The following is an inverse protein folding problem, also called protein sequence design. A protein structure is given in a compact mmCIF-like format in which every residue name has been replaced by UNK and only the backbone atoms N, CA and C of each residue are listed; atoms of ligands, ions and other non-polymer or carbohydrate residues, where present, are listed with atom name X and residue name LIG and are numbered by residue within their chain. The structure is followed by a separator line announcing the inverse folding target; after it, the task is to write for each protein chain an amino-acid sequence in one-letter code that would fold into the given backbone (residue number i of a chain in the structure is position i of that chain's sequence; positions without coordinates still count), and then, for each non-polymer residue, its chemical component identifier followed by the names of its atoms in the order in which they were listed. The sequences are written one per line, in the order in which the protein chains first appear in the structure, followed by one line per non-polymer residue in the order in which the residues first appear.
data_IF_079640103793
#
_entry.id   IF_079640103793
#
_cell.length_a   1.000
_cell.length_b   1.000
_cell.length_c   1.000
_cell.angle_alpha   90.00
_cell.angle_beta   90.00
_cell.angle_gamma   90.00
#
_symmetry.space_group_name_H-M   'P 1'
#
loop_
_entity.id
_entity.type
_entity.pdbx_description
1 polymer ?
#
# COMPACT_ATOMS: atom_id res chain seq x y z
N UNK A 1 23.92 -23.98 9.85
CA UNK A 1 22.91 -22.58 10.41
C UNK A 1 23.66 -21.71 10.41
N UNK A 2 23.77 -21.59 8.83
CA UNK A 2 23.93 -19.39 8.90
C UNK A 2 22.44 -18.88 8.82
N UNK A 3 22.40 -17.81 9.56
CA UNK A 3 21.39 -16.96 9.22
C UNK A 3 21.07 -16.26 8.18
N UNK A 4 20.23 -16.82 7.70
CA UNK A 4 19.91 -15.72 6.85
C UNK A 4 19.64 -14.31 6.99
N UNK A 5 19.86 -13.30 7.10
CA UNK A 5 20.22 -11.91 7.16
C UNK A 5 18.35 -11.29 6.47
N UNK A 6 17.74 -10.65 6.92
CA UNK A 6 16.65 -9.71 6.09
C UNK A 6 17.22 -9.76 4.97
N UNK A 7 16.10 -9.16 3.69
CA UNK A 7 16.92 -8.40 2.91
C UNK A 7 16.84 -7.16 3.01
N UNK A 8 17.96 -6.58 2.50
CA UNK A 8 18.36 -5.12 2.39
C UNK A 8 17.32 -4.79 2.09
N UNK A 9 16.68 -3.58 2.13
CA UNK A 9 16.04 -2.58 1.46
C UNK A 9 16.88 -1.70 0.27
N UNK A 10 15.64 -1.88 -0.60
CA UNK A 10 16.68 -0.87 -1.85
C UNK A 10 16.12 0.23 -1.98
N UNK A 11 16.48 1.36 -1.88
CA UNK A 11 15.63 2.73 -2.34
C UNK A 11 15.31 2.97 -3.49
N UNK A 12 15.00 3.93 -3.83
CA UNK A 12 14.85 4.56 -5.27
C UNK A 12 16.02 5.27 -5.54
N UNK A 13 16.80 5.47 -5.19
CA UNK A 13 18.32 5.91 -5.36
C UNK A 13 18.99 4.96 -5.67
N UNK A 14 19.55 3.63 -5.32
CA UNK A 14 20.12 2.83 -5.23
C UNK A 14 19.92 1.43 -6.17
N UNK A 15 17.87 1.92 -6.75
CA UNK A 15 17.53 0.78 -8.08
C UNK A 15 18.42 1.25 -9.21
N UNK A 16 18.92 0.01 -9.54
CA UNK A 16 19.59 0.14 -10.86
C UNK A 16 18.49 -1.25 -11.71
N UNK A 17 19.31 -0.96 -12.83
CA UNK A 17 18.55 -2.19 -13.85
C UNK A 17 17.15 -2.41 -13.81
N UNK A 18 16.80 -3.93 -13.54
CA UNK A 18 15.48 -4.67 -13.45
C UNK A 18 14.88 -3.99 -12.65
N UNK A 19 15.66 -3.65 -11.50
CA UNK A 19 14.77 -3.13 -10.32
C UNK A 19 14.10 -1.90 -10.05
N UNK A 20 14.90 -0.55 -11.29
CA UNK A 20 14.92 0.23 -11.32
C UNK A 20 13.70 0.75 -12.24
N UNK A 21 13.57 -0.33 -13.58
CA UNK A 21 12.32 -0.27 -14.20
C UNK A 21 11.00 -0.93 -13.72
N UNK A 22 11.26 -2.20 -12.51
CA UNK A 22 9.77 -2.27 -12.03
C UNK A 22 9.64 -1.38 -10.92
N UNK A 23 10.50 -0.41 -10.79
CA UNK A 23 9.99 0.65 -9.94
C UNK A 23 9.15 1.91 -10.73
N UNK A 24 10.14 2.31 -11.62
CA UNK A 24 9.67 3.06 -12.47
C UNK A 24 7.66 2.96 -13.11
N UNK A 25 7.61 1.11 -13.80
CA UNK A 25 6.67 0.78 -13.91
C UNK A 25 5.38 0.91 -12.64
N UNK A 26 6.13 0.36 -11.74
CA UNK A 26 4.77 0.26 -10.10
C UNK A 26 4.29 2.01 -10.12
N UNK A 27 4.98 3.12 -10.12
CA UNK A 27 4.41 4.58 -9.79
C UNK A 27 3.76 4.36 -10.88
N UNK A 28 3.59 4.46 -12.02
CA UNK A 28 3.60 4.67 -13.49
C UNK A 28 1.56 3.95 -12.92
N UNK A 29 2.02 2.51 -12.74
CA UNK A 29 1.11 1.68 -12.85
C UNK A 29 -0.06 1.71 -11.80
N UNK A 30 0.54 1.65 -10.93
CA UNK A 30 -0.30 1.81 -9.45
C UNK A 30 -1.02 3.73 -9.65
N UNK A 31 -0.30 4.41 -10.09
CA UNK A 31 -0.26 5.89 -9.90
C UNK A 31 0.13 6.37 -8.70
N UNK A 32 1.32 5.90 -8.01
CA UNK A 32 1.73 6.53 -7.07
C UNK A 32 3.12 7.35 -7.34
N UNK A 33 2.92 8.59 -6.45
CA UNK A 33 4.33 9.03 -6.26
C UNK A 33 5.56 9.32 -6.31
N UNK A 34 5.93 7.63 -5.50
CA UNK A 34 7.09 7.22 -4.79
C UNK A 34 6.58 5.69 -4.64
N UNK A 35 7.97 4.75 -3.98
CA UNK A 35 8.03 3.77 -3.89
C UNK A 35 7.66 3.28 -2.32
N UNK A 36 6.63 2.05 -1.83
CA UNK A 36 5.99 1.88 -0.78
C UNK A 36 7.48 0.70 -0.31
N UNK A 37 6.98 0.95 0.79
CA UNK A 37 7.96 -0.37 1.78
C UNK A 37 8.17 -1.17 1.59
N UNK A 38 6.72 -2.57 0.96
CA UNK A 38 6.99 -3.81 0.29
C UNK A 38 7.78 -4.34 -0.70
N UNK A 39 7.62 -2.99 -1.91
CA UNK A 39 8.10 -2.79 -2.64
C UNK A 39 9.82 -2.65 -2.54
N UNK A 40 10.40 -1.95 -1.95
CA UNK A 40 11.62 -1.76 -1.53
C UNK A 40 12.15 -2.54 -0.75
N UNK A 41 11.28 -3.80 0.03
CA UNK A 41 11.73 -4.63 0.80
C UNK A 41 12.09 -6.12 -0.28
N UNK A 42 10.69 -6.12 -1.15
CA UNK A 42 11.15 -7.14 -2.00
C UNK A 42 12.16 -7.17 -3.41
N UNK A 43 12.37 -5.76 -3.38
CA UNK A 43 13.46 -5.65 -4.08
C UNK A 43 15.21 -6.15 -3.74
N UNK A 44 15.10 -6.44 -2.28
CA UNK A 44 16.12 -7.21 -1.72
C UNK A 44 15.86 -8.54 -2.60
N UNK A 45 15.28 -9.00 -2.79
CA UNK A 45 15.59 -10.61 -3.65
C UNK A 45 15.49 -10.21 -4.91
N UNK A 46 16.38 -9.60 -5.20
CA UNK A 46 16.93 -9.00 -6.91
C UNK A 46 15.66 -10.03 -8.46
N UNK A 47 15.64 -11.04 -7.49
CA UNK A 47 15.64 -12.17 -9.01
C UNK A 47 14.33 -12.25 -9.34
N UNK A 48 13.08 -12.26 -7.66
CA UNK A 48 11.89 -12.74 -7.90
C UNK A 48 11.28 -11.54 -7.80
N UNK A 49 11.75 -10.08 -7.27
CA UNK A 49 10.95 -9.25 -7.30
C UNK A 49 10.43 -8.71 -9.41
N UNK A 50 12.22 -8.20 -10.06
CA UNK A 50 11.00 -8.11 -11.46
C UNK A 50 10.14 -9.45 -11.78
N UNK A 51 10.60 -10.57 -11.49
CA UNK A 51 9.70 -11.67 -11.80
C UNK A 51 8.04 -11.71 -11.38
N UNK A 52 7.72 -11.20 -9.97
CA UNK A 52 6.58 -10.87 -9.30
C UNK A 52 6.23 -9.66 -9.96
N UNK A 53 6.86 -8.70 -10.55
CA UNK A 53 6.03 -7.32 -10.85
C UNK A 53 5.50 -7.84 -12.52
N UNK A 54 6.59 -8.57 -13.20
CA UNK A 54 5.62 -8.71 -14.58
C UNK A 54 4.42 -9.64 -14.26
N UNK A 55 4.84 -10.66 -13.34
CA UNK A 55 3.39 -11.95 -12.75
C UNK A 55 1.89 -11.14 -13.00
N UNK A 56 2.25 -9.64 -11.86
CA UNK A 56 1.26 -9.15 -11.17
C UNK A 56 0.67 -8.02 -12.23
N UNK A 57 1.98 -6.98 -12.93
CA UNK A 57 1.14 -5.64 -13.86
C UNK A 57 0.36 -6.11 -14.76
N UNK A 58 -0.31 -7.00 -15.40
CA UNK A 58 -1.27 -7.09 -16.21
C UNK A 58 -2.78 -7.12 -15.29
N UNK A 59 -2.61 -7.53 -14.19
CA UNK A 59 -3.82 -7.35 -13.26
C UNK A 59 -3.97 -5.86 -12.92
N UNK A 60 -2.47 -5.55 -12.32
CA UNK A 60 -2.68 -3.98 -11.47
C UNK A 60 -2.88 -2.99 -12.41
N UNK A 61 -2.96 -3.10 -13.89
CA UNK A 61 -2.98 -2.01 -14.84
C UNK A 61 -4.72 -2.02 -15.18
N UNK A 62 -5.87 -2.71 -14.67
CA UNK A 62 -6.74 -2.82 -14.77
C UNK A 62 -8.05 -1.99 -14.09
N UNK A 63 -8.75 -1.84 -14.62
CA UNK A 63 -9.90 -1.29 -13.78
C UNK A 63 -10.41 -2.24 -12.77
N UNK A 64 -10.64 -3.54 -12.84
CA UNK A 64 -11.15 -4.86 -12.08
C UNK A 64 -9.87 -4.84 -10.63
N UNK A 65 -8.87 -4.63 -10.96
CA UNK A 65 -7.78 -4.38 -9.78
C UNK A 65 -7.98 -2.80 -8.79
N UNK A 66 -8.19 -1.93 -9.57
CA UNK A 66 -8.75 -0.92 -9.18
C UNK A 66 -9.71 -0.95 -7.97
N UNK A 67 -10.91 -1.45 -8.82
CA UNK A 67 -12.48 -1.75 -8.25
C UNK A 67 -11.98 -2.63 -7.12
N UNK A 68 -11.33 -3.73 -7.33
CA UNK A 68 -11.00 -4.70 -5.71
C UNK A 68 -10.16 -3.38 -4.87
N UNK A 69 -9.35 -3.02 -5.26
CA UNK A 69 -8.65 -1.77 -4.25
C UNK A 69 -10.08 -0.68 -3.33
N UNK A 70 -10.90 -0.41 -4.36
CA UNK A 70 -11.78 0.22 -3.79
C UNK A 70 -13.02 -0.41 -2.65
N UNK A 71 -13.12 -1.32 -2.32
CA UNK A 71 -13.99 -2.32 -2.29
C UNK A 71 -13.17 -2.62 -0.69
N UNK A 72 -12.06 -2.86 -0.97
CA UNK A 72 -11.11 -3.05 -0.03
C UNK A 72 -10.92 -1.63 1.05
N UNK A 73 -11.02 -0.42 0.49
CA UNK A 73 -10.96 1.23 0.74
C UNK A 73 -12.49 1.41 1.51
N UNK A 74 -13.70 0.62 0.99
CA UNK A 74 -14.74 0.96 1.46
C UNK A 74 -15.32 0.39 2.41
N UNK A 75 -14.87 -0.92 2.62
CA UNK A 75 -14.55 -1.48 3.99
C UNK A 75 -13.53 -0.91 4.88
N UNK A 76 -12.66 -0.76 4.72
CA UNK A 76 -11.85 0.02 5.92
C UNK A 76 -12.27 1.09 6.38
N UNK A 77 -13.10 1.79 5.86
CA UNK A 77 -13.69 3.29 5.81
C UNK A 77 -14.95 2.85 6.80
N UNK A 78 -15.99 1.63 6.04
CA UNK A 78 -16.62 1.29 7.26
C UNK A 78 -16.54 0.72 8.52
N UNK A 79 -15.68 -0.16 8.85
CA UNK A 79 -14.83 0.07 9.81
C UNK A 79 -14.21 0.91 10.68
N UNK A 80 -13.86 1.96 10.68
CA UNK A 80 -13.06 2.69 11.11
C UNK A 80 -14.35 3.91 11.64
N UNK A 81 -14.87 4.23 10.99
CA UNK A 81 -16.23 4.68 11.25
C UNK A 81 -17.10 4.14 12.71
N UNK A 82 -16.81 2.71 12.90
CA UNK A 82 -17.23 1.65 14.03
C UNK A 82 -16.43 2.01 14.68
N UNK A 83 -14.68 2.14 14.81
CA UNK A 83 -14.27 2.04 16.19
C UNK A 83 -14.02 3.89 16.19
N UNK A 84 -14.48 4.86 15.51
CA UNK A 84 -14.56 6.15 16.31
C UNK A 84 -13.26 6.83 15.66
N UNK A 85 -13.82 8.31 15.64
CA UNK A 85 -12.67 9.25 15.34
C UNK A 85 -11.31 9.70 16.17
N UNK A 86 -10.70 9.91 15.78
CA UNK A 86 -9.31 10.32 16.60
C UNK A 86 -9.42 11.39 17.27
N UNK A 87 -9.98 12.42 16.57
CA UNK A 87 -10.50 14.26 17.29
C UNK A 87 -8.85 14.38 17.65
N UNK A 88 -7.90 14.19 16.27
CA UNK A 88 -6.29 14.52 16.55
C UNK A 88 -5.93 15.59 16.49
N UNK A 89 -6.48 16.08 14.88
CA UNK A 89 -6.58 16.99 14.18
C UNK A 89 -7.42 18.42 15.36
N UNK A 90 -8.20 18.35 15.49
CA UNK A 90 -9.38 19.26 16.44
C UNK A 90 -8.36 19.48 17.47
N UNK A 91 -7.65 18.02 18.43
CA UNK A 91 -6.79 18.59 19.31
C UNK A 91 -5.88 19.85 19.19
N UNK A 92 -5.33 20.14 17.99
CA UNK A 92 -4.36 21.02 17.81
C UNK A 92 -4.67 22.23 16.49
N UNK A 93 -4.13 23.00 17.47
CA UNK A 93 -4.03 24.64 15.91
C UNK A 93 -3.54 24.27 14.80
N UNK A 94 -3.95 23.53 13.57
CA UNK A 94 -2.97 23.45 12.75
C UNK A 94 -3.39 24.92 11.54
N UNK A 95 -2.37 25.09 11.32
CA UNK A 95 -2.64 26.44 9.87
C UNK A 95 -3.25 25.44 8.74
N UNK A 96 -3.94 26.68 8.13
CA UNK A 96 -4.49 26.19 6.92
C UNK A 96 -3.54 25.30 6.02
N UNK A 97 -2.39 25.96 5.70
CA UNK A 97 -1.38 24.89 4.74
C UNK A 97 -0.77 23.42 5.50
N UNK A 98 -0.91 23.17 6.83
CA UNK A 98 -0.54 22.37 7.25
C UNK A 98 -1.63 21.09 6.54
N UNK A 99 -2.64 21.76 7.68
CA UNK A 99 -4.47 20.78 7.49
C UNK A 99 -4.21 20.29 5.86
N UNK A 100 -4.17 21.75 4.77
CA UNK A 100 -3.61 21.28 3.35
C UNK A 100 -2.71 19.94 3.39
N UNK A 101 -1.91 19.72 3.42
CA UNK A 101 -0.48 19.07 3.22
C UNK A 101 -0.82 17.86 4.35
N UNK A 102 -0.97 17.56 5.30
CA UNK A 102 -1.57 16.34 5.82
C UNK A 102 -3.05 15.72 5.22
N UNK A 103 -3.47 16.58 4.59
CA UNK A 103 -5.06 15.20 3.61
C UNK A 103 -4.61 14.83 2.45
N UNK A 104 -3.85 15.61 2.08
CA UNK A 104 -2.89 15.11 0.69
C UNK A 104 -2.50 13.85 0.98
N UNK A 105 -1.16 13.80 2.01
CA UNK A 105 -0.33 13.10 2.71
C UNK A 105 -1.23 11.40 2.93
N UNK A 106 -2.72 12.01 3.87
CA UNK A 106 -3.22 11.16 3.99
C UNK A 106 -4.10 10.77 2.77
N UNK A 107 -4.44 11.29 1.74
CA UNK A 107 -5.10 10.65 0.80
C UNK A 107 -4.01 9.91 -0.07
N UNK A 108 -2.82 10.18 -0.49
CA UNK A 108 -1.76 9.24 -0.62
C UNK A 108 -1.91 7.87 -0.27
N UNK A 109 -1.75 7.70 0.79
CA UNK A 109 -2.10 6.26 1.58
C UNK A 109 -3.05 5.70 1.87
N UNK A 110 -4.31 6.41 1.83
CA UNK A 110 -5.43 5.63 1.59
C UNK A 110 -5.84 5.61 0.36
N UNK A 111 -5.45 6.14 -1.00
CA UNK A 111 -4.77 5.64 -2.13
C UNK A 111 -4.52 4.30 -2.10
N UNK A 112 -2.91 4.61 -2.07
CA UNK A 112 -2.15 3.42 -2.43
C UNK A 112 -2.26 2.15 -1.55
N UNK A 113 -2.37 2.02 -0.58
CA UNK A 113 -2.22 1.09 1.18
C UNK A 113 -3.78 -0.25 0.43
N UNK A 114 -4.87 -0.17 -0.08
CA UNK A 114 -5.73 -0.86 -0.18
C UNK A 114 -5.53 -1.90 -1.59
N UNK A 115 -4.53 -0.74 -2.58
CA UNK A 115 -3.97 -1.58 -3.81
C UNK A 115 -2.76 -2.70 -3.38
N UNK A 116 -1.85 -2.50 -2.34
CA UNK A 116 -0.69 -2.84 -1.76
C UNK A 116 -1.59 -4.36 -1.23
N UNK A 117 -2.96 -3.95 -0.75
CA UNK A 117 -3.18 -4.96 0.38
C UNK A 117 -3.54 -6.23 -0.98
N UNK A 118 -4.33 -5.82 -1.60
CA UNK A 118 -5.03 -6.89 -2.76
C UNK A 118 -3.82 -7.55 -3.89
N UNK A 119 -3.07 -6.69 -4.14
CA UNK A 119 -1.45 -7.23 -4.83
C UNK A 119 -0.86 -8.12 -3.80
N UNK A 120 -0.39 -7.57 -2.75
CA UNK A 120 0.02 -9.09 -1.67
C UNK A 120 -0.69 -10.04 -1.39
N UNK A 121 -1.68 -9.90 -1.05
CA UNK A 121 -2.68 -10.90 -1.34
C UNK A 121 -2.40 -12.17 -2.06
N UNK A 122 -2.84 -11.33 -3.69
CA UNK A 122 -2.57 -12.24 -5.06
C UNK A 122 -1.43 -12.53 -5.14
N UNK A 123 -0.05 -12.14 -5.03
CA UNK A 123 1.42 -12.53 -4.76
C UNK A 123 1.79 -13.78 -3.39
N UNK A 124 0.71 -13.40 -2.39
CA UNK A 124 0.54 -14.85 -1.53
C UNK A 124 0.11 -16.08 -1.94
N UNK A 125 -1.51 -15.55 -2.57
CA UNK A 125 -1.83 -17.07 -2.80
C UNK A 125 -1.42 -17.79 -3.95
N UNK A 126 -0.45 -17.13 -4.91
CA UNK A 126 -0.04 -17.33 -5.91
C UNK A 126 1.15 -18.28 -5.37
N UNK A 127 1.86 -17.93 -4.47
CA UNK A 127 3.14 -18.75 -3.92
C UNK A 127 2.61 -19.79 -3.02
N UNK A 128 1.49 -19.88 -2.60
CA UNK A 128 0.63 -21.31 -1.85
C UNK A 128 0.17 -21.72 -2.99
N UNK A 129 0.50 -21.36 -4.49
CA UNK A 129 -0.01 -22.26 -5.23
C UNK A 129 -1.66 -22.67 -5.03
N UNK A 130 -2.51 -21.49 -4.68
CA UNK A 130 -3.73 -21.35 -5.08
C UNK A 130 -3.94 -20.47 -6.49
N UNK A 131 -4.74 -20.80 -6.95
CA UNK A 131 -5.42 -20.22 -8.24
C UNK A 131 -5.75 -18.62 -7.87
N UNK A 132 -4.99 -17.67 -8.47
CA UNK A 132 -5.32 -16.59 -8.45
C UNK A 132 -5.54 -16.02 -10.08
N UNK A 133 -6.98 -14.95 -9.79
CA UNK A 133 -7.49 -14.64 -10.64
C UNK A 133 -7.83 -15.59 -12.25
N UNK A 134 -8.04 -15.76 -13.28
CA UNK A 134 -8.33 -15.97 -14.75
C UNK A 134 -10.03 -15.95 -15.15
N UNK A 135 -10.40 -14.72 -14.24
CA UNK A 135 -11.91 -14.43 -15.02
C UNK A 135 -11.90 -14.07 -16.60
N UNK A 136 -13.00 -14.74 -17.12
CA UNK A 136 -13.59 -14.29 -18.22
C UNK A 136 -13.90 -12.94 -18.83
N UNK A 137 -13.61 -12.26 -19.68
CA UNK A 137 -14.41 -11.12 -19.81
C UNK A 137 -13.44 -10.13 -20.63
N UNK A 138 -13.82 -9.04 -20.97
CA UNK A 138 -13.26 -7.41 -21.57
C UNK A 138 -12.72 -7.18 -20.50
N UNK A 139 -11.58 -6.71 -20.96
CA UNK A 139 -10.60 -6.19 -19.38
C UNK A 139 -10.72 -4.12 -20.11
N UNK A 140 -10.96 -3.75 -18.99
CA UNK A 140 -10.79 -2.39 -19.11
C UNK A 140 -9.24 -2.17 -18.65
N UNK A 141 -8.09 -1.23 -19.43
CA UNK A 141 -7.30 -0.55 -18.79
C UNK A 141 -7.12 1.05 -18.06
N UNK A 142 -6.60 0.79 -16.69
CA UNK A 142 -6.64 2.30 -16.50
C UNK A 142 -5.46 3.18 -16.73
N UNK A 143 -5.58 4.48 -16.71
CA UNK A 143 -4.77 5.92 -17.39
C UNK A 143 -3.37 5.44 -16.45
N UNK A 144 -2.16 5.58 -16.81
CA UNK A 144 -1.05 5.76 -15.85
C UNK A 144 -0.25 7.03 -15.40
N UNK A 145 0.72 6.87 -14.74
CA UNK A 145 1.15 7.88 -14.13
C UNK A 145 0.18 8.64 -12.44
N UNK A 146 0.61 8.76 -11.90
CA UNK A 146 0.50 9.57 -10.66
C UNK A 146 -0.26 11.04 -10.90
N UNK A 147 -1.47 11.01 -10.10
CA UNK A 147 -2.19 11.74 -10.17
C UNK A 147 -1.41 13.45 -10.07
N UNK A 148 -2.24 14.46 -10.97
CA UNK A 148 -1.13 15.52 -10.59
C UNK A 148 -0.93 16.34 -9.06
N UNK A 149 -2.54 16.01 -8.43
CA UNK A 149 -2.36 16.42 -7.38
C UNK A 149 -2.15 15.79 -6.07
N UNK A 150 -1.74 14.34 -6.55
CA UNK A 150 -0.88 13.74 -5.38
C UNK A 150 -0.06 13.94 -4.19
N UNK A 151 0.17 14.05 -3.25
CA UNK A 151 1.34 14.35 -1.82
C UNK A 151 2.71 13.63 -3.01
N UNK A 152 3.79 14.46 -2.91
CA UNK A 152 4.98 13.54 -3.09
C UNK A 152 5.55 12.51 -1.97
N UNK A 153 5.61 11.38 -2.42
CA UNK A 153 5.75 10.50 -1.15
C UNK A 153 7.14 10.88 -0.59
N UNK A 154 7.33 11.68 0.10
CA UNK A 154 7.89 11.94 1.32
C UNK A 154 7.95 12.10 2.90
N UNK A 155 8.69 11.27 3.33
CA UNK A 155 9.06 10.53 4.51
C UNK A 155 10.34 11.41 5.23
N UNK A 156 10.22 11.47 7.02
CA UNK A 156 11.48 11.36 7.46
C UNK A 156 12.07 10.22 7.22
N UNK A 157 13.47 10.60 7.32
CA UNK A 157 14.26 9.19 7.76
C UNK A 157 14.01 8.02 8.96
N UNK A 158 14.14 6.84 8.63
CA UNK A 158 13.95 5.54 9.68
C UNK A 158 14.58 6.08 10.98
N UNK A 159 15.74 5.93 10.94
CA UNK A 159 16.83 6.85 12.20
C UNK A 159 16.41 7.92 12.22
N UNK A 160 15.76 9.11 12.77
CA UNK A 160 15.67 10.45 12.88
C UNK A 160 17.10 10.82 13.62
N UNK A 161 17.55 12.03 13.61
CA UNK A 161 18.14 12.40 15.07
C UNK A 161 17.63 12.95 15.71
N UNK A 162 15.99 13.11 16.24
CA UNK A 162 15.45 14.18 16.96
C UNK A 162 14.87 12.46 17.60
N UNK A 163 15.55 12.68 19.07
CA UNK A 163 15.07 12.07 20.02
C UNK A 163 13.32 11.41 20.58
N UNK A 164 12.56 12.34 20.41
CA UNK A 164 11.15 12.76 20.81
C UNK A 164 10.64 11.94 19.16
N UNK A 165 11.18 11.64 18.28
CA UNK A 165 10.47 11.09 16.87
C UNK A 165 11.14 9.28 17.07
N UNK A 166 12.13 9.48 17.39
CA UNK A 166 12.91 8.24 17.59
C UNK A 166 11.83 7.54 18.88
N UNK A 167 11.33 8.24 19.52
CA UNK A 167 10.77 7.30 20.85
C UNK A 167 9.08 7.24 20.39
N UNK A 168 8.79 8.29 19.72
CA UNK A 168 7.44 8.09 19.08
C UNK A 168 7.56 6.64 17.86
N UNK A 169 8.66 6.47 17.12
CA UNK A 169 8.62 5.57 16.21
C UNK A 169 9.23 4.49 16.70
N UNK A 170 9.54 3.70 18.02
CA UNK A 170 9.69 3.08 18.97
C UNK A 170 8.64 2.49 19.28
N UNK A 171 7.57 3.78 20.24
CA UNK A 171 6.31 3.08 20.60
C UNK A 171 5.34 2.83 19.73
N UNK A 172 5.46 3.21 18.24
CA UNK A 172 4.12 2.96 17.09
C UNK A 172 4.96 1.44 17.15
N UNK A 173 6.46 1.04 17.03
CA UNK A 173 6.95 -0.40 16.26
C UNK A 173 6.32 -1.32 17.28
N UNK A 174 6.69 -0.95 19.18
CA UNK A 174 6.72 -1.90 19.65
C UNK A 174 5.34 -2.52 19.90
N UNK A 175 4.29 -1.36 19.92
CA UNK A 175 2.70 -1.40 19.83
C UNK A 175 2.34 -2.21 18.54
N UNK A 176 2.60 -1.59 17.83
CA UNK A 176 1.83 -2.78 16.18
C UNK A 176 2.98 -4.05 15.65
N UNK A 177 4.04 -4.25 16.68
CA UNK A 177 4.79 -5.53 16.56
C UNK A 177 5.56 -5.42 14.96
N UNK A 178 5.94 -4.03 14.45
CA UNK A 178 6.49 -4.15 13.45
C UNK A 178 8.14 -3.59 13.81
N UNK A 179 8.77 -4.37 12.83
CA UNK A 179 10.22 -4.41 12.62
C UNK A 179 10.74 -3.35 12.14
N UNK A 180 9.79 -2.49 11.11
CA UNK A 180 10.43 -1.42 10.94
C UNK A 180 9.58 -0.52 10.57
N UNK A 181 9.41 0.69 10.74
CA UNK A 181 8.38 2.01 10.70
C UNK A 181 7.83 1.99 9.21
N UNK A 182 6.68 2.13 9.02
CA UNK A 182 6.19 2.34 8.11
C UNK A 182 6.46 3.50 7.03
N UNK A 183 5.79 3.84 5.53
CA UNK A 183 6.19 4.91 4.91
C UNK A 183 4.79 5.90 5.86
N UNK A 184 3.78 5.07 5.95
CA UNK A 184 2.72 6.30 6.49
C UNK A 184 2.88 7.09 7.78
N UNK A 185 3.56 6.55 8.33
CA UNK A 185 3.94 7.20 9.85
C UNK A 185 5.43 7.81 9.83
N UNK A 186 6.06 7.77 9.19
CA UNK A 186 7.08 8.58 8.25
C UNK A 186 6.85 9.62 7.45
N UNK A 187 5.83 9.47 7.01
CA UNK A 187 5.43 10.76 6.26
C UNK A 187 4.71 12.04 7.42
N UNK A 188 3.57 11.10 8.04
CA UNK A 188 3.23 11.32 8.74
C UNK A 188 4.17 12.40 9.79
N UNK A 189 5.22 11.98 10.19
CA UNK A 189 5.93 12.32 10.86
C UNK A 189 6.81 13.93 10.53
N UNK A 190 6.41 14.53 9.49
CA UNK A 190 6.91 15.75 8.82
C UNK A 190 6.12 16.85 9.63
N UNK A 191 4.65 16.35 10.40
CA UNK A 191 4.02 17.02 11.32
C UNK A 191 3.98 16.44 12.33
N UNK A 192 5.26 16.06 13.08
CA UNK A 192 5.48 15.71 14.53
C UNK A 192 4.71 15.74 15.34
N UNK A 193 3.71 16.78 15.96
CA UNK A 193 3.01 17.10 16.70
C UNK A 193 1.69 16.16 16.37
N UNK A 194 1.40 16.50 14.63
CA UNK A 194 0.10 15.75 14.59
C UNK A 194 -0.23 14.46 14.81
N UNK A 195 1.25 13.51 14.50
CA UNK A 195 1.32 12.06 14.36
C UNK A 195 1.51 11.95 15.72
N UNK A 196 1.91 12.67 17.00
CA UNK A 196 2.20 12.05 18.29
C UNK A 196 0.44 12.39 18.68
N UNK A 197 -0.42 13.52 18.72
CA UNK A 197 -1.76 13.17 18.91
C UNK A 197 -2.67 12.64 18.18
N UNK A 198 -2.16 11.91 17.11
CA UNK A 198 -3.23 11.17 16.88
C UNK A 198 -3.11 9.38 17.10
N UNK A 199 -1.29 9.05 17.26
CA UNK A 199 -0.85 8.14 17.79
C UNK A 199 -1.39 8.16 19.47
N UNK A 200 -1.25 8.83 19.96
CA UNK A 200 -2.02 8.94 21.41
C UNK A 200 -3.77 8.53 21.35
N UNK A 201 -4.88 8.35 20.52
CA UNK A 201 -5.49 8.44 20.29
C UNK A 201 -5.96 7.21 19.50
N UNK A 202 -5.04 6.84 18.81
CA UNK A 202 -5.05 5.78 18.01
C UNK A 202 -4.34 4.36 18.67
N UNK A 203 -3.57 4.20 19.56
CA UNK A 203 -3.00 3.45 20.55
C UNK A 203 -4.17 2.75 20.95
N UNK A 204 -4.50 2.95 22.04
CA UNK A 204 -5.57 2.04 22.92
C UNK A 204 -6.93 1.02 21.50
N UNK A 205 -6.86 2.28 20.31
CA UNK A 205 -7.98 1.13 19.52
C UNK A 205 -7.37 0.34 19.13
N UNK A 206 -5.99 0.13 18.41
CA UNK A 206 -5.70 -0.28 18.27
C UNK A 206 -4.96 -2.24 18.64
N UNK A 207 -4.96 -1.72 20.35
CA UNK A 207 -5.14 -3.11 21.16
C UNK A 207 -6.85 -3.72 21.70
N UNK A 208 -7.83 -2.69 21.22
CA UNK A 208 -8.76 -3.42 20.87
C UNK A 208 -9.31 -4.80 20.20
N UNK A 209 -10.00 -5.86 20.60
CA UNK A 209 -10.53 -7.10 19.95
C UNK A 209 -11.04 -6.79 19.05
N UNK A 210 -11.90 -6.05 18.93
CA UNK A 210 -12.57 -5.34 18.03
C UNK A 210 -11.59 -4.93 16.41
N UNK A 211 -10.62 -4.18 16.47
CA UNK A 211 -9.60 -3.67 15.80
C UNK A 211 -8.98 -4.96 15.23
N UNK A 212 -8.57 -5.94 16.51
CA UNK A 212 -8.23 -7.33 15.70
C UNK A 212 -8.93 -8.29 14.46
N UNK A 213 -10.06 -8.22 15.22
CA UNK A 213 -10.87 -8.76 14.06
C UNK A 213 -11.24 -8.49 12.95
N UNK A 214 -11.51 -6.70 12.85
CA UNK A 214 -11.23 -6.18 11.70
C UNK A 214 -10.75 -6.23 10.54
N UNK A 215 -9.18 -6.21 11.25
CA UNK A 215 -8.31 -6.14 10.19
C UNK A 215 -7.93 -7.45 9.59
N UNK A 216 -8.18 -8.52 10.46
CA UNK A 216 -8.40 -9.80 9.92
C UNK A 216 -9.52 -10.13 8.91
N UNK A 217 -10.72 -9.64 9.47
CA UNK A 217 -11.79 -9.35 8.28
C UNK A 217 -11.38 -8.55 6.59
N UNK A 218 -10.55 -7.25 6.96
CA UNK A 218 -10.37 -6.92 5.60
C UNK A 218 -9.27 -7.34 5.18
N UNK A 219 -8.18 -8.50 5.92
CA UNK A 219 -7.37 -9.52 5.38
C UNK A 219 -7.83 -10.66 4.04
N UNK A 220 -9.44 -11.17 4.58
CA UNK A 220 -9.99 -12.02 4.13
C UNK A 220 -10.67 -11.86 3.23
N UNK A 221 -10.99 -10.62 3.29
CA UNK A 221 -11.88 -10.02 1.90
C UNK A 221 -10.60 -9.44 1.09
N UNK A 222 -9.94 -8.56 1.03
CA UNK A 222 -8.63 -9.00 0.35
C UNK A 222 -8.24 -9.91 -0.85
N UNK A 223 -8.28 -11.15 0.40
CA UNK A 223 -7.94 -12.36 -0.61
C UNK A 223 -8.71 -12.86 -1.77
N UNK A 224 -10.30 -13.06 -1.08
CA UNK A 224 -10.89 -13.24 -1.57
C UNK A 224 -11.62 -12.45 -3.01
N UNK A 225 -10.92 -10.89 -3.24
CA UNK A 225 -11.09 -9.82 -4.09
C UNK A 225 -9.71 -10.40 -4.79
N UNK A 226 -8.49 -10.71 -4.15
CA UNK A 226 -7.95 -10.99 -5.24
C UNK A 226 -7.66 -12.61 -6.20
N UNK A 227 -8.55 -13.20 -5.76
CA UNK A 227 -8.75 -14.23 -6.16
C UNK A 227 -9.72 -14.06 -7.31
N UNK A 228 -10.18 -12.87 -7.41
CA UNK A 228 -11.47 -12.78 -8.33
C UNK A 228 -10.62 -11.92 -9.79
N UNK A 229 -9.67 -11.48 -10.04
CA UNK A 229 -8.79 -10.60 -10.89
C UNK A 229 -8.92 -11.12 -12.05
N UNK A 230 -8.26 -10.20 -13.21
CA UNK A 230 -9.02 -11.19 -14.68
C UNK A 230 -8.17 -11.85 -15.04
N UNK A 231 -6.04 -11.69 -15.03
CA UNK A 231 -5.28 -12.40 -15.20
C UNK A 231 -4.91 -13.74 -14.09
N UNK A 232 -4.40 -14.15 -14.25
CA UNK A 232 -3.44 -15.21 -13.55
C UNK A 232 -2.42 -14.88 -13.09
N UNK A 233 -1.92 -14.98 -11.63
CA UNK A 233 -0.45 -14.23 -11.53
C UNK A 233 0.19 -15.50 -12.11
N UNK A 234 1.55 -15.89 -13.03
CA UNK A 234 2.28 -17.01 -13.20
C UNK A 234 3.17 -17.05 -12.11
N UNK A 235 3.16 -17.58 -11.06
CA UNK A 235 4.32 -16.90 -9.83
C UNK A 235 3.79 -18.48 -8.67
N UNK A 236 5.08 -19.34 -8.39
CA UNK A 236 4.72 -19.94 -7.55
C UNK A 236 6.17 -20.30 -6.52
N UNK A 237 5.89 -21.23 -5.67
CA UNK A 237 7.17 -21.90 -5.10
C UNK A 237 8.54 -22.30 -5.65
N UNK A 238 8.36 -22.75 -6.48
CA UNK A 238 8.68 -23.51 -7.70
C UNK A 238 9.45 -23.08 -8.53
N UNK A 239 8.54 -21.39 -9.08
CA UNK A 239 9.45 -20.56 -9.91
C UNK A 239 10.25 -19.45 -8.87
N UNK A 240 10.24 -19.24 -7.72
CA UNK A 240 11.06 -18.99 -6.86
C UNK A 240 12.48 -19.78 -6.74
N UNK A 241 12.57 -20.59 -6.18
CA UNK A 241 12.99 -21.85 -6.49
C UNK A 241 14.32 -22.11 -7.44
N UNK A 242 13.63 -22.01 -8.97
CA UNK A 242 14.58 -21.89 -10.29
C UNK A 242 15.15 -20.69 -10.18
N UNK A 243 15.11 -19.78 -9.66
CA UNK A 243 15.77 -18.54 -9.65
C UNK A 243 16.59 -18.55 -8.68
N UNK A 244 17.15 -19.51 -8.05
CA UNK A 244 17.55 -19.52 -7.20
C UNK A 244 17.60 -18.70 -5.81
N UNK A 245 16.48 -18.32 -5.25
CA UNK A 245 16.31 -17.54 -4.06
C UNK A 245 15.31 -18.21 -3.19
N UNK A 246 15.44 -17.74 -1.91
CA UNK A 246 15.14 -18.25 -0.84
C UNK A 246 13.30 -18.43 -0.72
N UNK A 247 12.99 -19.43 -1.04
CA UNK A 247 11.11 -19.82 -1.21
C UNK A 247 10.39 -19.32 0.28
N UNK A 248 10.96 -19.78 0.84
CA UNK A 248 10.38 -19.73 2.51
C UNK A 248 10.10 -18.39 2.95
N UNK A 249 11.55 -17.64 2.94
CA UNK A 249 11.91 -16.22 3.57
C UNK A 249 10.88 -15.00 2.11
N UNK A 250 10.83 -15.69 1.36
CA UNK A 250 9.81 -14.48 0.18
C UNK A 250 8.62 -14.77 0.56
N UNK A 251 7.98 -15.88 1.05
CA UNK A 251 6.69 -16.34 1.71
C UNK A 251 6.54 -15.67 2.79
N UNK A 252 7.39 -15.85 4.17
CA UNK A 252 7.32 -15.36 5.24
C UNK A 252 7.22 -13.65 4.92
N UNK A 253 8.20 -13.04 4.09
CA UNK A 253 8.32 -11.70 3.41
C UNK A 253 7.19 -11.73 3.48
N UNK A 254 6.43 -11.73 2.51
CA UNK A 254 4.88 -11.36 1.51
C UNK A 254 3.69 -11.81 2.74
N UNK A 255 4.03 -12.92 3.67
CA UNK A 255 2.60 -13.14 4.45
C UNK A 255 2.61 -11.90 5.54
N UNK A 256 4.29 -11.12 6.37
CA UNK A 256 4.21 -10.45 7.29
C UNK A 256 3.33 -9.14 6.71
N UNK A 257 3.51 -8.57 5.60
CA UNK A 257 3.07 -7.80 4.02
C UNK A 257 1.60 -7.94 4.57
N UNK A 258 1.19 -8.96 4.17
CA UNK A 258 -0.32 -9.22 4.28
C UNK A 258 -1.05 -8.96 5.52
N UNK A 259 -0.10 -9.41 6.22
CA UNK A 259 -0.67 -9.06 8.09
C UNK A 259 -0.74 -7.78 8.60
N UNK A 260 0.26 -7.04 8.01
CA UNK A 260 0.90 -5.63 8.68
C UNK A 260 -0.48 -4.25 7.58
N UNK A 261 -0.54 -4.29 6.66
CA UNK A 261 -1.34 -4.08 5.67
C UNK A 261 -2.52 -3.40 6.09
N UNK A 262 -3.55 -4.52 6.61
CA UNK A 262 -4.98 -4.28 6.71
C UNK A 262 -5.41 -3.60 8.06
N UNK A 263 -4.23 -3.46 9.28
CA UNK A 263 -4.09 -2.53 10.10
C UNK A 263 -3.62 -0.99 10.00
N UNK A 264 -2.58 -0.99 9.05
CA UNK A 264 -2.39 0.42 8.29
C UNK A 264 -3.24 0.80 7.34
N UNK A 265 -4.58 0.64 6.33
CA UNK A 265 -5.45 0.64 5.82
C UNK A 265 -6.48 1.10 6.70
N UNK A 266 -7.02 0.60 7.84
CA UNK A 266 -7.81 1.06 8.53
C UNK A 266 -7.24 2.30 9.88
N UNK A 267 -6.21 2.46 10.30
CA UNK A 267 -5.35 3.35 11.02
C UNK A 267 -5.48 4.72 10.24
N UNK A 268 -5.43 4.40 8.52
CA UNK A 268 -5.57 5.77 7.35
C UNK A 268 -6.48 6.36 7.52
N UNK A 269 -7.68 5.46 7.68
CA UNK A 269 -8.95 5.26 7.48
C UNK A 269 -9.09 6.60 8.50
N UNK A 270 -9.09 5.90 9.86
CA UNK A 270 -8.88 6.39 11.25
C UNK A 270 -8.74 8.29 11.38
N UNK A 271 -7.54 8.15 10.60
CA UNK A 271 -6.95 9.29 11.07
C UNK A 271 -7.81 10.28 9.75
N UNK A 272 -8.43 9.81 8.48
CA UNK A 272 -9.35 10.72 7.21
C UNK A 272 -10.31 11.23 8.12
N UNK A 273 -10.68 10.53 9.16
CA UNK A 273 -11.85 10.89 9.66
C UNK A 273 -12.29 11.96 10.22
N UNK A 274 -11.13 12.22 10.57
CA UNK A 274 -10.79 13.72 11.31
C UNK A 274 -11.19 14.90 10.40
N UNK A 275 -11.21 14.46 8.98
CA UNK A 275 -11.09 15.94 7.90
C UNK A 275 -12.10 15.46 7.39
N UNK A 276 -13.12 14.58 6.90
CA UNK A 276 -14.07 14.09 6.44
C UNK A 276 -15.14 13.19 6.36
N UNK A 277 -16.40 13.01 6.01
CA UNK A 277 -17.23 12.32 6.42
C UNK A 277 -16.82 11.03 5.92
N UNK A 278 -17.36 9.88 6.92
CA UNK A 278 -17.30 8.16 5.66
C UNK A 278 -17.87 8.20 4.48
N UNK A 279 -18.76 9.11 3.99
CA UNK A 279 -19.52 9.06 2.83
C UNK A 279 -18.92 9.99 2.06
N UNK A 280 -17.73 10.47 1.95
CA UNK A 280 -16.55 10.85 1.41
C UNK A 280 -15.36 10.02 1.43
N UNK A 281 -14.89 9.26 1.91
CA UNK A 281 -13.97 8.33 2.48
C UNK A 281 -14.21 7.39 2.04
N UNK A 282 -15.03 6.21 1.36
CA UNK A 282 -15.50 5.29 0.85
C UNK A 282 -15.08 5.36 -0.76
N UNK A 283 -15.25 6.73 -1.30
CA UNK A 283 -14.64 7.50 -2.96
C UNK A 283 -13.16 6.96 -2.86
N UNK A 284 -12.92 6.62 -3.62
CA UNK A 284 -11.45 6.80 -4.46
C UNK A 284 -10.79 8.55 -4.16
N UNK A 285 -9.93 9.00 -3.44
CA UNK A 285 -9.52 10.49 -3.43
C UNK A 285 -8.72 10.44 -5.03
N UNK A 286 -8.41 9.50 -5.83
CA UNK A 286 -8.36 10.02 -7.10
C UNK A 286 -8.91 8.50 -8.22
N UNK A 287 -10.37 8.82 -8.43
CA UNK A 287 -10.97 8.41 -9.28
C UNK A 287 -10.03 8.55 -10.37
N UNK A 288 -9.78 7.23 -11.18
CA UNK A 288 -8.93 6.83 -12.87
C UNK A 288 -9.80 6.98 -13.65
N UNK A 289 -9.43 7.51 -14.76
CA UNK A 289 -10.25 6.98 -15.85
C UNK A 289 -9.55 6.01 -16.48
N UNK A 290 -10.79 5.37 -18.09
CA UNK A 290 -10.50 3.99 -19.10
C UNK A 290 -9.05 4.89 -19.56
N UNK A 291 -8.12 3.77 -19.41
CA UNK A 291 -6.94 4.47 -21.11
C UNK A 291 -7.50 4.71 -22.07
N UNK A 292 -6.90 5.80 -22.46
CA UNK A 292 -7.47 6.00 -24.07
C UNK A 292 -6.53 5.27 -25.15
N UNK A 293 -7.21 4.47 -25.78
CA UNK A 293 -6.56 4.35 -26.87
C UNK A 293 -6.00 5.17 -27.67
N UNK A 294 -4.55 5.68 -28.27
CA UNK A 294 -3.78 6.12 -29.03
C UNK A 294 -3.59 5.25 -30.37
N UNK A 295 -5.07 5.36 -30.64
CA UNK A 295 -5.58 4.64 -31.94
C UNK A 295 -6.45 4.47 -32.84
N UNK A 296 -6.49 5.93 -33.13
CA UNK A 296 -6.46 6.45 -34.46
C UNK A 296 -6.13 8.13 -34.78
N UNK A 297 -4.78 8.48 -34.82
CA UNK A 297 -4.71 9.71 -36.19
C UNK A 297 -4.32 9.14 -37.62
N UNK A 298 -5.36 8.49 -38.41
CA UNK A 298 -5.48 8.22 -39.48
C UNK A 298 -5.73 9.51 -39.96
N UNK A 299 -5.73 10.00 -40.68
CA UNK A 299 -6.00 10.80 -42.74
C UNK A 299 -6.98 11.84 -42.00
N UNK A 300 -6.10 12.76 -42.39
CA UNK A 300 -7.00 14.32 -41.87
C UNK A 300 -6.01 15.20 -42.39
N UNK A 301 -5.29 14.67 -43.74
CA UNK A 301 -4.01 15.45 -44.66
C UNK A 301 -4.69 15.40 -46.10
N UNK A 302 -5.99 16.42 -46.34
CA UNK A 302 -6.02 16.83 -47.92
C UNK A 302 -6.73 18.01 -47.98
#
# INVERSE_FOLDING_TARGET
MFGLGKPKQISETEAEGEVERAFHEIRQTLRVSGINLNFRTWAGYQKFFPVMWDAMRPNAETRAFETAADRVRAEAVRIAERLGKLDAATSLRLGESQSYQIRRALDLYHYINPKLLVLTSAVSLALDGERTGGATGSVELIERGAPTQMYPMEMVAEEPEDTRLQELFEDIKQTLSLSTINSDYRTLALWPDYLAAGWRALKPITKSEEYKQASEQLRKMAGEVAQTLPYGVPLSRERVEELGEDADEIIETTRKFEHILPSLIINIALFELDWRTPDTLVQSPFPVAARRDIGNRQGGGQ
#
